data_IF_602804226863
#
_entry.id   IF_602804226863
#
_cell.length_a   1.000
_cell.length_b   1.000
_cell.length_c   1.000
_cell.angle_alpha   90.00
_cell.angle_beta   90.00
_cell.angle_gamma   90.00
#
_symmetry.space_group_name_H-M   'P 1'
#
loop_
_entity.id
_entity.type
_entity.pdbx_description
1 polymer ?
#
# COMPACT_ATOMS: atom_id res chain seq x y z
N UNK A 1 8.34 8.27 -22.52
CA UNK A 1 7.57 8.95 -21.12
C UNK A 1 8.68 9.80 -20.28
N UNK A 2 7.71 10.31 -20.50
CA UNK A 2 8.43 11.77 -19.53
C UNK A 2 7.71 11.86 -17.63
N UNK A 3 8.43 12.19 -17.09
CA UNK A 3 8.06 12.25 -15.32
C UNK A 3 8.40 13.39 -15.23
N UNK A 4 7.16 13.94 -14.46
CA UNK A 4 7.19 15.46 -13.80
C UNK A 4 6.51 15.21 -12.57
N UNK A 5 7.88 15.89 -11.54
CA UNK A 5 7.47 15.86 -10.26
C UNK A 5 7.79 17.43 -9.95
N UNK A 6 6.51 17.60 -8.79
CA UNK A 6 6.71 19.28 -8.37
C UNK A 6 5.36 19.61 -7.05
N UNK A 7 5.19 20.48 -6.41
CA UNK A 7 4.11 20.51 -6.02
C UNK A 7 3.20 21.94 -6.80
N UNK A 8 4.10 22.30 -7.54
CA UNK A 8 3.08 23.47 -8.63
C UNK A 8 3.65 23.48 -10.18
N UNK A 9 2.25 23.72 -10.70
CA UNK A 9 2.62 23.46 -12.19
C UNK A 9 3.34 24.49 -12.53
N UNK A 10 4.40 23.78 -13.71
CA UNK A 10 5.32 24.54 -14.28
C UNK A 10 5.42 24.77 -16.09
N UNK A 11 4.16 25.71 -16.73
CA UNK A 11 4.43 25.36 -17.99
C UNK A 11 5.96 25.37 -18.69
N UNK A 12 5.63 24.55 -19.77
CA UNK A 12 6.57 24.09 -20.82
C UNK A 12 7.33 23.19 -20.48
N UNK A 13 7.22 22.27 -18.99
CA UNK A 13 7.72 20.55 -18.62
C UNK A 13 7.07 20.01 -19.32
N UNK A 14 5.72 20.22 -20.37
CA UNK A 14 5.21 18.61 -21.53
C UNK A 14 5.83 18.50 -22.55
N UNK A 15 6.23 17.84 -22.99
CA UNK A 15 6.53 17.34 -24.51
C UNK A 15 4.78 17.86 -25.20
N UNK A 16 5.38 18.83 -25.98
CA UNK A 16 3.82 19.31 -27.00
C UNK A 16 3.54 18.00 -27.65
N UNK A 17 4.49 16.86 -28.01
CA UNK A 17 4.20 16.07 -28.67
C UNK A 17 3.28 14.65 -28.24
N UNK A 18 2.81 14.89 -26.93
CA UNK A 18 2.32 13.73 -26.26
C UNK A 18 1.40 13.98 -26.25
N UNK A 19 0.32 12.40 -27.22
CA UNK A 19 -1.01 12.56 -26.86
C UNK A 19 -1.42 11.98 -26.08
N UNK A 20 -0.97 11.46 -24.99
CA UNK A 20 -1.26 10.79 -23.78
C UNK A 20 -0.62 10.51 -22.31
N UNK A 21 -1.20 11.35 -21.18
CA UNK A 21 -0.74 11.56 -20.48
C UNK A 21 -1.17 10.59 -19.18
N UNK A 22 -0.13 10.52 -18.11
CA UNK A 22 -0.21 9.84 -16.88
C UNK A 22 0.40 10.60 -15.20
N UNK A 23 -0.93 11.07 -15.03
CA UNK A 23 -0.47 12.12 -13.53
C UNK A 23 -0.40 11.55 -12.47
N UNK A 24 0.57 11.59 -11.67
CA UNK A 24 0.72 10.76 -10.36
C UNK A 24 0.02 11.95 -9.33
N UNK A 25 -0.80 11.89 -8.71
CA UNK A 25 -1.30 12.65 -8.12
C UNK A 25 -1.28 12.19 -6.21
N UNK A 26 -0.91 13.43 -5.13
CA UNK A 26 -1.25 13.39 -3.68
C UNK A 26 -2.74 13.43 -3.36
N UNK A 27 -3.57 12.60 -3.07
CA UNK A 27 -4.82 13.15 -2.59
C UNK A 27 -4.79 13.29 -0.97
N UNK A 28 -3.82 12.71 -0.26
CA UNK A 28 -3.78 12.25 0.89
C UNK A 28 -4.16 13.85 2.31
N UNK A 29 -4.21 14.89 1.89
CA UNK A 29 -4.71 15.94 2.72
C UNK A 29 -4.83 16.98 2.00
N UNK A 30 -5.73 17.81 2.68
CA UNK A 30 -6.61 18.74 2.09
C UNK A 30 -5.55 19.79 1.06
N UNK A 31 -4.48 20.44 1.39
CA UNK A 31 -3.50 20.74 1.32
C UNK A 31 -2.91 20.25 -0.29
N UNK A 32 -2.20 19.30 0.18
CA UNK A 32 -2.32 18.14 -1.68
C UNK A 32 -3.08 17.81 -2.39
N UNK A 33 -4.27 18.19 -2.14
CA UNK A 33 -5.72 18.18 -3.02
C UNK A 33 -5.51 19.27 -3.50
N UNK A 34 -5.32 20.29 -3.46
CA UNK A 34 -5.05 21.53 -3.69
C UNK A 34 -4.14 21.81 -4.96
N UNK A 35 -2.99 21.19 -5.04
CA UNK A 35 -1.52 20.99 -5.87
C UNK A 35 -2.26 20.07 -7.06
N UNK A 36 -2.85 19.07 -6.76
CA UNK A 36 -3.43 17.93 -7.13
C UNK A 36 -4.30 18.51 -8.51
N UNK A 37 -5.43 19.25 -7.72
CA UNK A 37 -6.52 20.11 -8.20
C UNK A 37 -5.92 20.96 -9.59
N UNK A 38 -4.69 21.85 -9.21
CA UNK A 38 -3.87 22.43 -10.14
C UNK A 38 -2.86 21.63 -11.16
N UNK A 39 -2.81 20.71 -11.24
CA UNK A 39 -2.10 19.68 -12.10
C UNK A 39 -3.49 18.95 -12.95
N UNK A 40 -4.35 18.68 -12.10
CA UNK A 40 -5.95 18.57 -13.30
C UNK A 40 -6.35 19.85 -14.25
N UNK A 41 -6.02 20.56 -13.52
CA UNK A 41 -7.08 21.75 -14.35
C UNK A 41 -5.06 22.32 -15.70
N UNK A 42 -4.29 21.99 -15.03
CA UNK A 42 -3.28 22.53 -16.45
C UNK A 42 -3.36 21.25 -17.37
N UNK A 43 -3.56 19.84 -17.04
CA UNK A 43 -3.96 18.75 -17.89
C UNK A 43 -5.14 19.37 -18.94
N UNK A 44 -5.99 19.66 -18.38
CA UNK A 44 -7.48 20.05 -18.72
C UNK A 44 -7.02 20.97 -20.06
N UNK A 45 -5.94 22.32 -19.72
CA UNK A 45 -5.39 23.41 -21.01
C UNK A 45 -5.05 22.62 -21.83
N UNK A 46 -4.05 21.72 -21.46
CA UNK A 46 -2.96 21.05 -22.69
C UNK A 46 -4.06 19.89 -23.52
N UNK A 47 -4.86 19.95 -22.83
CA UNK A 47 -6.35 18.91 -23.72
C UNK A 47 -6.49 19.88 -25.31
N UNK A 48 -6.48 21.05 -24.52
CA UNK A 48 -7.55 22.53 -25.41
C UNK A 48 -6.31 22.74 -26.33
N UNK A 49 -5.45 23.06 -26.05
CA UNK A 49 -3.86 23.78 -26.54
C UNK A 49 -3.06 22.23 -27.42
N UNK A 50 -2.69 21.78 -26.67
CA UNK A 50 -1.42 20.69 -27.60
C UNK A 50 -2.32 19.15 -28.02
N UNK A 51 -3.52 19.17 -27.99
CA UNK A 51 -4.29 17.70 -28.24
C UNK A 51 -3.94 16.70 -27.68
N UNK A 52 -3.75 16.74 -26.60
CA UNK A 52 -3.62 15.63 -25.40
C UNK A 52 -5.16 15.15 -25.72
N UNK A 53 -4.87 13.34 -25.96
CA UNK A 53 -6.47 12.25 -26.30
C UNK A 53 -6.61 11.85 -24.86
N UNK A 54 -5.41 11.30 -24.45
CA UNK A 54 -6.10 10.76 -23.40
C UNK A 54 -5.17 10.68 -22.08
N UNK A 55 -6.23 10.95 -20.63
CA UNK A 55 -5.61 11.29 -19.21
C UNK A 55 -5.65 10.41 -18.45
N UNK A 56 -5.11 9.69 -18.10
CA UNK A 56 -4.75 8.59 -16.78
C UNK A 56 -4.58 9.51 -15.43
N UNK A 57 -4.88 8.63 -14.35
CA UNK A 57 -4.31 9.33 -12.94
C UNK A 57 -4.07 8.34 -12.22
N UNK A 58 -3.11 8.30 -11.91
CA UNK A 58 -2.58 7.56 -10.22
C UNK A 58 -2.97 8.05 -9.13
N UNK A 59 -3.88 7.97 -8.50
CA UNK A 59 -4.01 8.79 -7.01
C UNK A 59 -3.66 7.84 -6.26
N UNK A 60 -2.58 8.75 -5.09
CA UNK A 60 -1.96 8.60 -3.62
C UNK A 60 -3.37 8.78 -3.04
N UNK A 61 -4.37 7.97 -2.39
CA UNK A 61 -5.59 8.36 -2.33
C UNK A 61 -5.61 8.71 -0.51
N UNK A 62 -6.90 9.25 0.24
CA UNK A 62 -6.89 9.20 1.40
C UNK A 62 -6.87 8.32 2.31
N UNK A 63 -6.36 8.46 3.17
CA UNK A 63 -6.28 6.96 4.04
C UNK A 63 -7.96 6.79 4.95
N UNK A 64 -8.58 8.05 4.48
CA UNK A 64 -9.92 7.72 5.33
C UNK A 64 -10.82 7.77 4.12
N UNK A 65 -10.25 7.25 2.55
CA UNK A 65 -11.13 7.21 1.50
C UNK A 65 -11.62 8.04 1.27
N UNK A 66 -11.79 9.20 1.45
CA UNK A 66 -12.04 10.89 1.29
C UNK A 66 -11.73 10.96 -0.07
N UNK A 67 -12.28 10.70 -1.03
CA UNK A 67 -11.23 10.69 -2.60
C UNK A 67 -12.70 11.30 -3.72
N UNK A 68 -13.57 11.69 -2.90
CA UNK A 68 -15.12 12.65 -4.05
C UNK A 68 -14.59 13.48 -4.74
N UNK A 69 -13.65 14.52 -4.88
CA UNK A 69 -13.06 15.25 -5.01
C UNK A 69 -12.74 15.20 -6.23
N UNK A 70 -12.16 13.90 -6.66
CA UNK A 70 -11.52 13.24 -7.83
C UNK A 70 -13.02 13.08 -9.52
N UNK A 71 -14.01 12.44 -8.55
CA UNK A 71 -15.29 12.01 -9.34
C UNK A 71 -15.94 12.97 -10.70
N UNK A 72 -15.37 14.51 -10.44
CA UNK A 72 -15.86 15.75 -11.43
C UNK A 72 -15.04 15.45 -12.62
N UNK A 73 -13.74 14.98 -12.54
CA UNK A 73 -12.68 14.72 -13.25
C UNK A 73 -12.49 13.31 -14.18
N UNK A 74 -13.50 12.67 -13.82
CA UNK A 74 -13.84 11.04 -14.75
C UNK A 74 -14.26 11.08 -15.57
N UNK A 75 -13.96 10.81 -16.78
CA UNK A 75 -14.81 10.96 -18.16
C UNK A 75 -16.36 10.62 -18.32
N UNK A 76 -16.45 9.45 -17.03
CA UNK A 76 -18.14 8.95 -16.98
C UNK A 76 -19.07 10.40 -16.08
N UNK A 77 -18.22 11.34 -15.71
CA UNK A 77 -18.91 12.00 -14.75
C UNK A 77 -18.81 13.82 -15.71
N UNK A 78 -18.04 13.66 -17.00
CA UNK A 78 -18.41 14.90 -17.92
C UNK A 78 -16.90 15.01 -17.94
N UNK A 79 -15.73 14.64 -17.12
CA UNK A 79 -14.47 15.22 -17.33
C UNK A 79 -13.51 14.50 -18.76
N UNK A 80 -12.47 14.66 -17.75
CA UNK A 80 -11.18 14.21 -19.10
C UNK A 80 -10.17 13.41 -18.99
N UNK A 81 -10.43 12.41 -17.50
CA UNK A 81 -9.83 11.66 -17.06
C UNK A 81 -10.69 10.61 -17.68
N UNK A 82 -9.77 9.42 -18.29
CA UNK A 82 -10.00 8.27 -18.89
C UNK A 82 -10.20 7.05 -17.91
N UNK A 83 -8.84 6.94 -17.39
CA UNK A 83 -8.35 5.81 -16.21
C UNK A 83 -8.17 6.39 -14.79
N UNK A 84 -8.35 5.68 -14.05
CA UNK A 84 -7.86 6.53 -12.41
C UNK A 84 -7.55 4.56 -11.60
N UNK A 85 -6.57 5.23 -11.31
CA UNK A 85 -5.58 4.19 -10.15
C UNK A 85 -5.76 4.89 -9.10
N UNK A 86 -6.39 4.15 -7.95
CA UNK A 86 -6.61 4.86 -6.77
C UNK A 86 -5.55 3.77 -5.68
N UNK A 87 -5.00 4.14 -4.90
CA UNK A 87 -4.75 3.40 -3.16
C UNK A 87 -5.93 3.63 -2.50
N UNK A 88 -5.80 2.43 -1.30
CA UNK A 88 -6.52 1.80 -0.50
C UNK A 88 -7.85 1.36 -1.14
N UNK A 89 -8.72 1.22 -0.26
CA UNK A 89 -9.97 0.42 -0.86
C UNK A 89 -11.10 1.41 -1.37
N UNK A 90 -11.65 1.79 -2.06
CA UNK A 90 -12.32 2.29 -2.58
C UNK A 90 -14.03 2.16 -3.55
N UNK A 91 -14.59 2.56 -2.99
CA UNK A 91 -16.61 2.02 -3.70
C UNK A 91 -16.52 2.23 -4.93
N UNK A 92 -15.55 2.93 -5.91
CA UNK A 92 -15.92 3.35 -7.15
C UNK A 92 -15.14 2.34 -7.72
N UNK A 93 -14.03 1.63 -7.28
CA UNK A 93 -13.37 0.32 -8.13
C UNK A 93 -14.35 -0.18 -8.88
N UNK A 94 -14.24 -0.32 -10.27
CA UNK A 94 -14.67 -1.38 -10.99
C UNK A 94 -14.51 -2.04 -12.32
N UNK A 95 -13.07 -1.63 -12.01
CA UNK A 95 -12.08 -2.67 -13.25
C UNK A 95 -12.79 -1.86 -14.69
N UNK A 96 -13.07 -1.16 -15.05
CA UNK A 96 -13.55 -0.67 -15.91
C UNK A 96 -12.63 0.98 -16.31
N UNK A 97 -12.35 2.09 -15.67
CA UNK A 97 -12.23 2.74 -15.56
C UNK A 97 -11.94 3.45 -14.40
N UNK A 98 -11.96 2.70 -13.09
CA UNK A 98 -11.43 2.84 -11.63
C UNK A 98 -11.08 1.37 -11.45
N UNK A 99 -9.81 1.49 -11.26
CA UNK A 99 -8.60 0.23 -10.67
C UNK A 99 -7.81 0.93 -9.37
N UNK A 100 -8.35 -0.20 -8.25
CA UNK A 100 -7.24 -0.47 -7.04
C UNK A 100 -5.57 -0.59 -7.67
N UNK A 101 -4.77 0.15 -6.72
CA UNK A 101 -3.67 0.21 -6.72
C UNK A 101 -3.43 -0.20 -5.44
N UNK A 102 -2.31 -1.54 -5.24
CA UNK A 102 -1.30 -1.24 -3.89
C UNK A 102 -0.55 -0.20 -3.30
N UNK A 103 -0.80 0.35 -1.90
CA UNK A 103 0.16 0.98 -1.27
C UNK A 103 1.20 1.02 -1.55
N UNK A 104 1.99 -0.56 -1.84
CA UNK A 104 3.57 -0.72 -2.07
C UNK A 104 4.10 -0.34 -0.45
N UNK A 105 5.59 -0.23 -0.37
CA UNK A 105 6.53 0.32 0.37
C UNK A 105 6.77 2.21 0.68
N UNK A 106 7.52 2.28 1.83
CA UNK A 106 7.66 3.71 2.14
C UNK A 106 8.62 4.44 0.96
N UNK A 107 8.55 4.92 -0.27
CA UNK A 107 9.79 4.50 -0.96
C UNK A 107 10.24 6.26 -0.21
N UNK A 108 9.18 6.78 -0.24
CA UNK A 108 9.25 8.13 0.47
C UNK A 108 10.76 8.39 1.91
N UNK A 109 10.66 7.22 2.17
CA UNK A 109 11.63 7.28 3.80
C UNK A 109 12.89 6.46 3.24
N UNK A 110 13.04 6.32 2.24
CA UNK A 110 13.62 5.06 1.23
C UNK A 110 14.18 4.05 1.58
N UNK A 111 12.28 3.45 1.68
CA UNK A 111 12.68 2.42 1.78
C UNK A 111 13.46 1.50 0.61
N UNK A 112 14.53 0.39 0.80
CA UNK A 112 15.03 -0.61 -0.07
C UNK A 112 14.67 -1.33 -1.08
N UNK A 113 15.10 -1.41 -2.60
CA UNK A 113 14.51 -2.57 -2.95
C UNK A 113 15.46 -4.14 -2.17
N UNK A 114 14.46 -4.83 -1.42
CA UNK A 114 15.13 -5.49 -1.13
C UNK A 114 15.41 -6.98 -2.09
N UNK A 115 16.72 -7.71 -2.48
CA UNK A 115 16.77 -8.43 -3.55
C UNK A 115 16.86 -9.83 -2.12
N UNK A 116 15.75 -11.19 -2.29
CA UNK A 116 16.40 -12.41 -1.80
C UNK A 116 17.31 -12.74 -1.50
N UNK A 117 18.19 -12.83 -0.20
CA UNK A 117 19.43 -13.47 0.01
C UNK A 117 19.10 -15.48 0.45
N UNK A 118 20.48 -16.16 0.56
CA UNK A 118 19.96 -17.07 0.69
C UNK A 118 19.79 -17.30 2.18
N UNK A 119 20.39 -16.43 3.06
CA UNK A 119 20.60 -15.90 4.60
C UNK A 119 19.14 -15.51 5.28
N UNK A 120 18.52 -14.33 4.35
CA UNK A 120 17.42 -14.41 4.88
C UNK A 120 16.35 -15.56 4.43
N UNK A 121 16.63 -16.59 3.50
CA UNK A 121 15.45 -17.54 3.45
C UNK A 121 15.09 -18.61 4.28
N UNK A 122 16.89 -18.89 4.32
CA UNK A 122 17.37 -20.46 5.62
C UNK A 122 17.62 -19.86 6.37
N UNK A 123 17.84 -18.73 7.22
CA UNK A 123 18.82 -18.71 8.71
C UNK A 123 17.16 -18.28 9.39
N UNK A 124 17.44 -19.67 10.83
CA UNK A 124 16.55 -19.35 11.87
C UNK A 124 16.67 -17.84 12.50
N UNK A 125 15.31 -16.95 12.98
CA UNK A 125 14.95 -15.73 12.94
C UNK A 125 15.22 -15.77 14.50
N UNK A 126 15.37 -15.03 14.92
CA UNK A 126 15.46 -14.77 16.32
C UNK A 126 14.29 -14.50 17.11
N UNK A 127 13.30 -13.66 16.71
CA UNK A 127 12.28 -13.34 17.18
C UNK A 127 10.90 -14.00 16.33
N UNK A 128 9.47 -14.43 17.38
CA UNK A 128 8.39 -14.74 16.73
C UNK A 128 7.26 -13.83 16.01
N UNK A 129 7.83 -12.40 15.86
CA UNK A 129 6.76 -11.28 15.69
C UNK A 129 7.91 -10.21 15.65
N UNK A 130 7.40 -8.99 15.15
CA UNK A 130 7.94 -7.80 15.43
C UNK A 130 6.86 -6.83 15.57
N UNK A 131 6.69 -5.97 16.18
CA UNK A 131 6.41 -4.30 15.73
C UNK A 131 7.27 -3.32 16.19
N UNK A 132 6.97 -2.79 15.47
CA UNK A 132 7.83 -1.12 15.35
C UNK A 132 6.70 0.18 14.92
N UNK A 133 6.44 1.21 15.60
CA UNK A 133 6.04 1.99 15.43
C UNK A 133 5.11 3.17 16.19
N UNK A 134 4.26 3.87 16.04
CA UNK A 134 3.34 5.00 16.65
C UNK A 134 2.28 4.33 16.87
N UNK A 135 2.38 3.85 18.44
CA UNK A 135 1.04 3.77 19.32
C UNK A 135 0.31 4.82 19.58
N UNK A 136 -1.13 4.84 19.41
CA UNK A 136 -2.21 6.16 19.74
C UNK A 136 -2.92 5.65 20.85
N UNK A 137 -3.14 6.43 21.75
CA UNK A 137 -4.56 6.22 22.56
C UNK A 137 -5.57 5.85 21.94
N UNK A 138 -6.40 4.61 22.30
CA UNK A 138 -7.60 4.22 22.20
C UNK A 138 -7.55 3.44 20.77
N UNK A 139 -6.47 3.05 20.19
CA UNK A 139 -6.56 2.17 19.01
C UNK A 139 -5.96 0.98 19.32
N UNK A 140 -6.35 0.09 18.10
CA UNK A 140 -5.98 -1.39 18.13
C UNK A 140 -4.45 -1.45 18.49
N UNK A 141 -3.77 -0.58 17.99
CA UNK A 141 -2.22 -0.42 18.49
C UNK A 141 -1.68 -0.74 19.68
N UNK A 142 -2.60 0.17 20.70
CA UNK A 142 -2.86 0.18 22.10
C UNK A 142 -3.20 -1.17 22.71
N UNK A 143 -4.45 -1.57 22.22
CA UNK A 143 -5.01 -3.36 22.31
C UNK A 143 -3.95 -4.17 22.29
N UNK A 144 -3.08 -4.07 21.19
CA UNK A 144 -2.01 -4.80 21.06
C UNK A 144 -1.10 -4.84 21.73
N UNK A 145 -0.44 -4.04 22.52
CA UNK A 145 0.63 -3.51 23.34
C UNK A 145 -0.42 -4.54 24.43
N UNK A 146 -1.01 -4.12 24.85
CA UNK A 146 -1.68 -4.89 26.05
C UNK A 146 -1.64 -5.94 26.37
N UNK A 147 -2.10 -6.87 25.00
CA UNK A 147 -2.07 -8.07 24.87
C UNK A 147 -0.52 -8.48 25.07
N UNK A 148 0.13 -8.29 24.05
CA UNK A 148 1.83 -8.59 24.08
C UNK A 148 2.32 -8.77 25.66
N UNK A 149 2.02 -7.23 26.63
CA UNK A 149 2.38 -7.40 27.69
C UNK A 149 1.75 -8.53 29.16
N UNK A 150 0.71 -8.97 28.41
CA UNK A 150 -0.44 -9.24 29.65
C UNK A 150 0.10 -11.09 29.85
N UNK A 151 0.77 -11.65 28.53
CA UNK A 151 1.12 -12.50 28.70
C UNK A 151 2.82 -12.97 28.57
N UNK A 152 3.56 -12.20 28.93
CA UNK A 152 4.63 -11.96 28.67
C UNK A 152 5.42 -12.36 26.93
N UNK A 153 4.27 -12.20 25.91
CA UNK A 153 4.71 -12.30 24.69
C UNK A 153 5.18 -11.31 23.98
N UNK A 154 5.58 -10.05 24.61
CA UNK A 154 6.54 -9.39 24.42
C UNK A 154 8.26 -9.65 24.64
N UNK A 155 8.85 -10.30 25.42
CA UNK A 155 9.81 -11.15 25.03
C UNK A 155 10.20 -12.25 23.96
N UNK A 156 9.02 -12.64 23.26
CA UNK A 156 8.91 -12.74 22.44
C UNK A 156 9.12 -12.44 20.75
N UNK A 157 8.87 -11.32 21.08
CA UNK A 157 8.70 -10.30 19.86
C UNK A 157 9.87 -9.14 20.45
N UNK A 158 10.36 -8.39 18.79
CA UNK A 158 11.11 -7.21 18.58
C UNK A 158 10.09 -6.45 18.68
N UNK A 159 9.68 -5.42 19.60
CA UNK A 159 9.16 -4.41 19.79
C UNK A 159 9.60 -3.13 19.72
N UNK A 160 9.53 -2.16 18.88
CA UNK A 160 9.68 -0.94 19.31
C UNK A 160 8.52 0.44 18.90
N UNK A 161 7.73 0.16 19.91
CA UNK A 161 7.06 1.38 20.26
C UNK A 161 6.84 2.62 20.76
N UNK A 162 6.29 3.98 20.02
CA UNK A 162 6.70 5.29 20.10
C UNK A 162 5.21 5.93 20.31
N UNK A 163 5.36 6.98 21.03
CA UNK A 163 4.07 7.82 21.62
C UNK A 163 3.99 8.58 20.25
N UNK A 164 4.72 9.07 20.05
CA UNK A 164 4.61 10.16 18.43
C UNK A 164 4.85 9.68 17.09
N UNK A 165 3.89 10.03 16.27
CA UNK A 165 4.83 9.51 14.88
C UNK A 165 5.75 10.88 14.22
N UNK A 166 6.90 10.02 13.67
CA UNK A 166 7.72 10.67 12.80
C UNK A 166 7.90 11.30 11.41
N UNK A 167 7.59 12.34 10.87
CA UNK A 167 7.46 12.53 9.27
C UNK A 167 9.02 11.82 9.19
N UNK A 168 10.32 12.05 9.66
CA UNK A 168 11.74 11.25 9.32
C UNK A 168 12.23 10.25 10.61
N UNK A 169 13.07 9.40 9.68
CA UNK A 169 13.16 8.37 10.84
C UNK A 169 14.84 8.39 10.50
N UNK A 170 15.43 8.22 11.88
CA UNK A 170 16.79 8.42 12.29
C UNK A 170 17.72 6.90 11.81
N UNK A 171 18.77 7.54 11.01
CA UNK A 171 19.25 6.13 10.10
C UNK A 171 19.44 5.07 11.18
N UNK A 172 19.19 4.85 12.23
CA UNK A 172 19.38 4.03 13.58
C UNK A 172 17.67 3.35 13.76
N UNK A 173 16.64 4.23 14.01
CA UNK A 173 15.52 3.39 14.14
C UNK A 173 15.18 3.21 12.40
N UNK A 174 15.57 3.45 11.22
CA UNK A 174 15.31 3.06 9.86
C UNK A 174 15.72 1.52 9.69
N UNK A 175 17.30 1.55 10.23
CA UNK A 175 18.14 -0.14 10.53
C UNK A 175 17.36 -0.51 11.65
N UNK A 176 17.15 -0.41 12.82
CA UNK A 176 16.26 -1.33 13.71
C UNK A 176 14.96 -2.17 13.20
N UNK A 177 14.39 -0.79 12.52
CA UNK A 177 13.22 -1.64 12.03
C UNK A 177 13.66 -3.07 10.61
N UNK A 178 14.57 -2.35 9.75
CA UNK A 178 14.78 -3.32 8.90
C UNK A 178 15.63 -4.67 9.12
N UNK A 179 16.02 -4.47 10.87
CA UNK A 179 16.68 -5.82 10.92
C UNK A 179 15.54 -6.36 12.29
N UNK A 180 14.72 -5.82 12.28
CA UNK A 180 13.75 -6.18 12.79
C UNK A 180 12.52 -7.12 11.70
N UNK A 181 12.59 -6.64 10.72
CA UNK A 181 11.21 -7.12 9.92
C UNK A 181 12.13 -8.68 8.90
N UNK A 182 14.27 -8.55 8.99
CA UNK A 182 14.64 -9.35 8.80
C UNK A 182 14.21 -10.60 10.20
N UNK A 183 15.00 -10.08 10.91
CA UNK A 183 15.19 -11.08 12.29
C UNK A 183 13.58 -11.80 12.89
N UNK A 184 12.34 -11.31 12.50
CA UNK A 184 10.84 -11.77 12.82
C UNK A 184 10.03 -12.60 11.80
N UNK A 185 9.81 -13.88 12.56
CA UNK A 185 9.01 -14.89 11.38
C UNK A 185 7.57 -14.22 10.86
N UNK A 186 7.32 -13.14 11.73
CA UNK A 186 5.73 -12.69 11.46
C UNK A 186 6.14 -11.30 11.87
N UNK A 187 5.57 -10.38 11.11
CA UNK A 187 5.24 -9.15 11.43
C UNK A 187 3.72 -8.56 11.71
N UNK A 188 3.49 -7.48 12.97
CA UNK A 188 2.34 -7.54 13.26
C UNK A 188 2.13 -6.17 12.62
N UNK A 189 0.45 -6.37 12.21
CA UNK A 189 -0.10 -5.38 11.35
C UNK A 189 -1.37 -4.79 11.49
N UNK A 190 -1.36 -4.23 13.14
CA UNK A 190 -2.37 -3.32 13.32
C UNK A 190 -2.64 -1.95 12.80
N UNK A 191 -4.26 -1.83 12.81
CA UNK A 191 -4.76 -0.49 11.95
C UNK A 191 -3.94 0.35 12.36
N UNK A 192 -3.88 1.49 11.38
CA UNK A 192 -3.58 2.48 11.88
C UNK A 192 -4.50 3.64 11.68
N UNK A 193 -4.42 4.45 10.62
CA UNK A 193 -5.40 5.09 9.78
C UNK A 193 -6.54 4.44 9.32
N UNK A 194 -5.30 3.91 7.85
CA UNK A 194 -6.40 2.87 7.23
C UNK A 194 -5.56 0.95 7.55
N UNK A 195 -6.57 0.13 7.07
CA UNK A 195 -6.19 -0.83 7.39
C UNK A 195 -4.97 -1.89 6.57
N UNK A 196 -4.62 -1.05 5.55
CA UNK A 196 -3.52 -1.28 4.13
C UNK A 196 -2.59 -0.08 4.52
N UNK A 197 -1.36 -0.60 4.93
CA UNK A 197 -0.31 0.27 5.35
C UNK A 197 0.82 -0.43 5.04
N UNK A 198 2.21 0.52 4.80
CA UNK A 198 3.08 0.27 4.29
C UNK A 198 3.73 -0.82 4.59
N UNK A 199 3.64 -1.46 5.92
CA UNK A 199 4.13 -2.13 7.15
C UNK A 199 3.76 -3.41 6.08
N UNK A 200 2.74 -4.29 5.57
CA UNK A 200 2.45 -5.10 5.04
C UNK A 200 3.15 -5.38 3.91
N UNK A 201 3.57 -4.62 2.92
CA UNK A 201 4.55 -4.75 1.65
C UNK A 201 6.54 -4.56 2.42
N UNK A 202 6.78 -3.81 3.07
CA UNK A 202 7.84 -4.09 3.74
C UNK A 202 7.82 -5.34 4.24
N UNK A 203 7.37 -6.23 5.24
CA UNK A 203 7.24 -7.11 5.65
C UNK A 203 7.66 -8.54 4.51
N UNK A 204 6.73 -8.13 3.74
CA UNK A 204 7.04 -8.99 2.58
C UNK A 204 8.36 -9.27 1.83
N UNK A 205 8.25 -7.36 1.27
CA UNK A 205 10.24 -8.10 0.53
C UNK A 205 11.32 -8.26 1.44
N UNK A 206 11.07 -8.70 3.22
CA UNK A 206 11.93 -9.60 3.88
C UNK A 206 11.59 -10.66 4.42
N UNK A 207 10.72 -11.08 3.56
CA UNK A 207 9.80 -12.67 3.91
C UNK A 207 9.32 -13.03 5.02
N UNK A 208 9.28 -11.50 6.23
CA UNK A 208 8.22 -11.67 7.88
C UNK A 208 7.03 -11.96 7.48
N UNK A 209 6.21 -13.06 7.78
CA UNK A 209 4.80 -13.42 7.35
C UNK A 209 3.71 -12.23 7.91
N UNK A 210 2.85 -11.15 7.49
CA UNK A 210 2.22 -10.00 7.86
C UNK A 210 1.14 -11.31 8.88
N UNK A 211 0.69 -10.22 9.87
CA UNK A 211 -0.34 -10.99 10.56
C UNK A 211 -0.84 -9.30 10.46
N UNK A 212 -2.37 -9.68 9.70
CA UNK A 212 -3.53 -8.75 9.65
C UNK A 212 -4.41 -8.51 10.32
N UNK A 213 -4.97 -7.62 10.97
CA UNK A 213 -6.32 -7.05 11.56
C UNK A 213 -6.89 -7.18 10.49
N UNK A 214 -7.99 -8.04 10.12
CA UNK A 214 -9.00 -8.02 9.17
C UNK A 214 -10.28 -7.47 10.17
N UNK A 215 -10.23 -5.92 9.48
CA UNK A 215 -11.19 -5.22 10.01
C UNK A 215 -11.03 -4.43 9.15
N UNK A 216 -12.20 -3.46 9.11
CA UNK A 216 -12.51 -2.30 7.66
C UNK A 216 -12.01 -1.13 8.68
N UNK A 217 -10.92 -0.24 7.90
CA UNK A 217 -10.83 0.95 8.36
C UNK A 217 -12.13 1.95 8.54
N UNK A 218 -11.60 2.54 10.16
CA UNK A 218 -12.16 3.67 10.79
C UNK A 218 -13.12 4.33 9.79
N UNK A 219 -14.33 5.35 9.78
CA UNK A 219 -14.34 6.45 8.72
C UNK A 219 -15.21 6.24 7.43
N UNK A 220 -15.10 6.55 6.51
CA UNK A 220 -15.83 6.83 5.30
C UNK A 220 -15.61 5.38 4.37
N UNK A 221 -14.53 4.70 4.57
CA UNK A 221 -14.03 3.19 3.78
C UNK A 221 -14.85 2.46 4.11
N UNK A 222 -16.04 2.36 5.31
CA UNK A 222 -17.13 1.41 5.32
C UNK A 222 -18.10 1.33 4.87
N UNK A 223 -18.37 2.86 4.56
CA UNK A 223 -19.76 2.94 3.84
C UNK A 223 -20.48 2.55 2.10
N UNK A 224 -19.38 2.15 1.61
CA UNK A 224 -19.38 1.25 0.26
C UNK A 224 -20.28 0.09 0.20
N UNK A 225 -21.20 0.27 0.53
CA UNK A 225 -22.44 -0.43 1.01
C UNK A 225 -22.54 -1.87 -0.77
N UNK A 226 -22.16 -1.11 -1.75
CA UNK A 226 -21.93 -2.38 -3.11
C UNK A 226 -21.20 -3.18 -3.28
N UNK A 227 -20.10 -3.26 -3.33
CA UNK A 227 -18.86 -4.22 -3.78
C UNK A 227 -17.53 -4.55 -2.88
N UNK A 228 -17.74 -4.07 -1.72
CA UNK A 228 -16.64 -4.42 -0.64
C UNK A 228 -16.82 -4.67 0.64
N UNK A 229 -17.89 -5.32 1.21
CA UNK A 229 -17.55 -6.15 2.44
C UNK A 229 -16.39 -6.31 3.02
N UNK A 230 -15.08 -6.59 2.71
CA UNK A 230 -13.80 -6.88 3.14
C UNK A 230 -13.00 -6.15 2.65
N UNK A 231 -12.19 -5.39 3.94
CA UNK A 231 -10.95 -4.68 3.84
C UNK A 231 -9.96 -5.44 3.18
N UNK A 232 -9.10 -4.98 2.61
CA UNK A 232 -7.87 -5.24 1.88
C UNK A 232 -8.21 -6.22 0.70
N UNK A 233 -9.11 -5.97 -0.31
CA UNK A 233 -10.04 -6.37 -1.14
C UNK A 233 -8.97 -7.40 -2.31
N UNK A 234 -7.98 -6.23 -2.71
CA UNK A 234 -6.71 -6.27 -3.61
C UNK A 234 -6.25 -7.81 -3.30
N UNK A 235 -5.30 -7.72 -1.63
CA UNK A 235 -4.63 -8.86 -1.15
C UNK A 235 -4.92 -9.78 -1.48
N UNK A 236 -6.42 -9.96 -0.85
CA UNK A 236 -7.20 -11.31 -0.32
C UNK A 236 -7.25 -11.86 -1.73
N UNK A 237 -8.46 -11.23 -3.02
CA UNK A 237 -8.11 -11.38 -4.07
C UNK A 237 -7.06 -12.00 -4.80
N UNK A 238 -5.93 -11.37 -4.66
CA UNK A 238 -5.00 -11.76 -5.28
C UNK A 238 -3.71 -13.31 -4.52
N UNK A 239 -4.61 -14.05 -3.59
CA UNK A 239 -4.30 -14.64 -2.48
C UNK A 239 -3.33 -14.24 -1.93
N UNK A 240 -3.01 -13.56 -1.39
CA UNK A 240 -2.19 -13.12 -0.64
C UNK A 240 -1.57 -14.06 0.80
N UNK A 241 -0.42 -14.91 1.01
CA UNK A 241 -0.86 -15.95 2.03
C UNK A 241 -0.60 -14.99 3.61
N UNK A 242 -1.46 -14.67 4.19
CA UNK A 242 -0.96 -13.90 4.87
C UNK A 242 -1.91 -14.38 6.38
N UNK A 243 -1.59 -14.26 7.57
CA UNK A 243 -2.61 -14.41 8.78
C UNK A 243 -3.75 -13.27 8.84
N UNK A 244 -4.70 -13.55 8.92
CA UNK A 244 -5.65 -12.05 9.05
C UNK A 244 -6.23 -13.02 10.02
N UNK A 245 -6.36 -12.09 11.01
CA UNK A 245 -7.00 -12.27 12.52
C UNK A 245 -8.17 -10.99 12.35
N UNK A 246 -9.45 -11.49 13.40
CA UNK A 246 -10.34 -10.29 13.25
C UNK A 246 -9.88 -9.62 14.36
N UNK A 247 -9.10 -9.97 15.93
CA UNK A 247 -8.28 -8.69 16.72
C UNK A 247 -7.35 -9.92 17.18
N UNK A 248 -7.22 -8.89 18.25
CA UNK A 248 -5.58 -9.17 18.94
C UNK A 248 -5.09 -10.14 20.09
N UNK A 249 -6.54 -10.31 20.54
CA UNK A 249 -7.00 -11.79 21.24
C UNK A 249 -6.24 -12.71 20.56
N UNK A 250 -6.47 -12.96 19.03
CA UNK A 250 -5.86 -14.53 18.47
C UNK A 250 -4.20 -14.70 18.58
N UNK A 251 -4.05 -13.24 18.86
CA UNK A 251 -2.23 -13.35 18.90
C UNK A 251 -1.85 -14.63 19.44
N UNK A 252 -2.06 -14.63 21.36
CA UNK A 252 -1.19 -15.61 21.70
C UNK A 252 -1.88 -17.00 21.45
N UNK A 253 -2.58 -17.41 20.45
CA UNK A 253 -2.62 -18.76 19.57
C UNK A 253 -2.13 -18.30 18.12
N UNK A 254 -2.06 -17.52 17.67
CA UNK A 254 -1.18 -17.36 16.49
C UNK A 254 0.66 -18.09 16.49
N UNK A 255 0.86 -17.04 17.90
CA UNK A 255 2.18 -17.05 18.10
C UNK A 255 2.45 -18.97 18.90
N UNK A 256 1.77 -19.34 19.69
CA UNK A 256 2.20 -20.70 19.75
C UNK A 256 1.59 -21.76 18.41
N UNK A 257 1.28 -21.38 17.90
CA UNK A 257 1.03 -22.08 16.56
C UNK A 257 2.59 -21.94 16.15
N UNK A 258 3.60 -20.77 15.43
CA UNK A 258 4.74 -20.00 15.45
C UNK A 258 5.51 -21.04 15.88
N UNK A 259 5.57 -21.28 17.25
CA UNK A 259 6.56 -22.03 18.17
C UNK A 259 6.43 -23.38 17.88
N UNK A 260 5.52 -23.85 17.49
CA UNK A 260 5.39 -25.14 17.11
C UNK A 260 6.03 -25.37 15.62
N UNK A 261 5.91 -24.64 15.13
CA UNK A 261 6.44 -25.02 13.39
C UNK A 261 8.05 -25.06 13.17
N UNK A 262 8.85 -26.05 12.72
CA UNK A 262 10.27 -26.47 12.17
C UNK A 262 10.85 -25.23 11.50
N UNK A 263 11.94 -25.12 11.37
CA UNK A 263 12.69 -24.47 10.51
C UNK A 263 12.71 -24.70 8.94
N UNK A 264 12.47 -25.88 8.90
CA UNK A 264 12.04 -25.87 6.95
C UNK A 264 10.50 -25.89 6.95
N UNK A 265 9.15 -25.56 7.35
CA UNK A 265 8.04 -25.29 7.86
C UNK A 265 8.04 -23.60 7.80
N UNK A 266 9.06 -23.02 8.50
CA UNK A 266 9.16 -21.83 8.04
C UNK A 266 9.99 -21.33 6.85
N UNK A 267 10.70 -21.99 6.50
CA UNK A 267 11.60 -21.59 4.99
C UNK A 267 10.75 -21.60 3.95
N UNK A 268 9.63 -23.03 4.10
CA UNK A 268 8.99 -23.18 2.80
C UNK A 268 7.57 -21.76 2.77
N UNK A 269 7.56 -21.23 4.02
CA UNK A 269 6.31 -20.19 4.42
C UNK A 269 6.82 -19.17 3.52
N UNK A 270 8.42 -19.04 4.25
CA UNK A 270 9.32 -17.40 3.76
C UNK A 270 9.19 -17.63 2.03
N UNK A 271 9.70 -18.62 1.63
CA UNK A 271 9.66 -18.57 0.01
C UNK A 271 8.77 -17.81 -0.87
N UNK A 272 7.20 -19.35 -0.57
CA UNK A 272 6.07 -18.67 -0.82
C UNK A 272 5.76 -17.50 -0.53
N UNK A 273 5.94 -16.72 0.42
CA UNK A 273 5.70 -15.11 0.63
C UNK A 273 6.49 -14.58 -0.14
N UNK A 274 7.87 -14.41 -0.45
CA UNK A 274 8.29 -13.56 -1.25
C UNK A 274 8.04 -13.90 -2.92
N UNK A 275 7.96 -15.04 -3.17
CA UNK A 275 7.32 -15.58 -4.80
C UNK A 275 6.50 -14.93 -4.85
N UNK A 276 5.14 -15.47 -4.17
CA UNK A 276 3.63 -14.17 -3.83
C UNK A 276 4.27 -12.94 -4.31
N UNK A 277 4.76 -12.06 -3.37
CA UNK A 277 5.14 -10.97 -3.94
C UNK A 277 5.87 -10.79 -4.67
N UNK A 278 6.96 -11.18 -5.27
CA UNK A 278 7.13 -10.81 -6.27
C UNK A 278 6.53 -10.91 -7.42
N UNK A 279 5.49 -12.11 -7.55
CA UNK A 279 4.63 -12.27 -8.97
C UNK A 279 3.18 -11.28 -8.73
N UNK A 280 3.20 -10.70 -7.80
CA UNK A 280 2.07 -9.87 -7.15
C UNK A 280 2.41 -8.47 -7.62
N UNK A 281 4.07 -8.03 -7.87
CA UNK A 281 4.54 -6.60 -8.09
C UNK A 281 4.33 -7.12 -9.46
N UNK A 282 4.45 -7.94 -10.41
CA UNK A 282 4.97 -8.14 -11.43
C UNK A 282 3.52 -7.82 -12.27
N UNK A 283 2.75 -8.99 -11.97
CA UNK A 283 0.85 -8.70 -12.48
C UNK A 283 0.70 -7.51 -12.05
N UNK A 284 0.61 -6.83 -10.80
CA UNK A 284 0.14 -5.60 -10.97
C UNK A 284 0.86 -4.07 -12.08
N UNK A 285 2.05 -4.43 -12.34
CA UNK A 285 3.08 -3.77 -13.06
C UNK A 285 2.00 -3.83 -14.72
N UNK A 286 2.42 -5.48 -14.88
CA UNK A 286 1.83 -6.04 -16.30
C UNK A 286 0.32 -5.04 -16.36
N UNK A 287 -1.13 -5.58 -15.57
CA UNK A 287 -2.00 -4.65 -15.42
C UNK A 287 -1.97 -3.07 -16.14
N UNK A 288 -1.51 -2.69 -14.91
CA UNK A 288 -1.19 -1.28 -14.85
C UNK A 288 -0.81 -0.96 -16.65
N UNK A 289 0.17 -1.57 -17.36
CA UNK A 289 0.59 -1.53 -18.55
C UNK A 289 -0.73 -1.70 -20.05
N UNK A 290 -1.23 -2.87 -19.88
CA UNK A 290 -2.54 -3.32 -20.62
C UNK A 290 -3.23 -2.63 -20.35
N UNK A 291 -3.79 -2.17 -19.11
CA UNK A 291 -4.54 -1.15 -19.11
C UNK A 291 -4.90 0.01 -19.72
N UNK A 292 -3.32 1.02 -19.56
CA UNK A 292 -3.42 2.04 -20.47
C UNK A 292 -3.17 1.91 -21.75
N UNK A 293 -1.89 0.61 -22.40
CA UNK A 293 -1.81 -0.03 -23.58
C UNK A 293 -3.55 0.29 -24.21
N UNK A 294 -4.44 0.11 -23.76
CA UNK A 294 -6.00 -0.75 -24.16
C UNK A 294 -6.62 0.66 -24.24
N UNK A 295 -6.38 1.21 -23.46
CA UNK A 295 -7.14 2.73 -22.94
C UNK A 295 -6.43 3.78 -24.40
N UNK A 296 -5.29 3.85 -24.50
CA UNK A 296 -4.70 4.48 -24.98
C UNK A 296 -4.09 4.56 -26.50
N UNK A 297 -4.12 3.16 -27.03
CA UNK A 297 -3.37 2.91 -28.20
C UNK A 297 -4.85 2.77 -29.07
N UNK A 298 -5.23 3.28 -30.28
CA UNK A 298 -5.97 2.73 -31.28
C UNK A 298 -6.08 1.44 -31.60
N UNK A 299 -7.40 0.77 -31.58
CA UNK A 299 -7.12 -0.45 -32.18
C UNK A 299 -6.68 -1.18 -33.10
N UNK A 300 -6.14 -0.37 -34.40
CA UNK A 300 -5.62 -0.55 -35.62
C UNK A 300 -4.08 -0.75 -35.58
N UNK A 301 -3.63 -0.18 -33.75
CA UNK A 301 -2.15 -0.31 -33.84
C UNK A 301 -1.86 -1.75 -32.88
N UNK A 302 -2.58 -2.29 -32.42
CA UNK A 302 -2.66 -3.71 -31.33
C UNK A 302 -2.04 -5.22 -32.04
#
# INVERSE_FOLDING_TARGET
>A
MCFITGPSVVPGYFSVEAENVVLVLNGREKAKIAYATQWLHYAQTLIQTYKIQRVAVVLLGNEQCNNEWIQPYLKRNGGFVNLLFVTYDYALVNEEDVFQWPLGVATYRNFPVVEPSWSMLHDPRTYLCNFLGTVYKNSSRETLMEILKQDGLDKLCWIGAREQWQPQETNESFKNYQDALLQSDLTLCPVGINTECYRIYEACSYGSLPVIEDVMTPGDCGNSSMYHSAPLQLLKTMGAPFIFIKNWKELPAVLEKEKKMNLQEKIQRRKKLIEWYQNFKAWMRQKFINTLENSFLPRDKR
#
